data_IF_193663514733
#
_entry.id   IF_193663514733
#
_cell.length_a   1.000
_cell.length_b   1.000
_cell.length_c   1.000
_cell.angle_alpha   90.00
_cell.angle_beta   90.00
_cell.angle_gamma   90.00
#
_symmetry.space_group_name_H-M   'P 1'
#
loop_
_entity.id
_entity.type
_entity.pdbx_description
1 polymer ?
#
# COMPACT_ATOMS: atom_id res chain seq x y z
N UNK A 1 37.96 -19.19 10.13
CA UNK A 1 36.47 -18.77 9.08
C UNK A 1 35.49 -18.20 9.38
N UNK A 2 35.23 -16.92 8.99
CA UNK A 2 34.23 -15.87 9.49
C UNK A 2 32.51 -16.34 9.83
N UNK A 3 32.27 -17.08 10.84
CA UNK A 3 30.88 -17.34 10.92
C UNK A 3 30.15 -15.77 10.60
N UNK A 4 29.47 -15.86 9.59
CA UNK A 4 28.42 -15.15 8.97
C UNK A 4 26.75 -15.33 10.04
N UNK A 5 27.35 -14.23 10.54
CA UNK A 5 25.84 -14.01 11.32
C UNK A 5 24.72 -13.85 10.65
N UNK A 6 23.75 -14.42 10.21
CA UNK A 6 22.72 -14.41 9.44
C UNK A 6 21.85 -12.68 10.38
N UNK A 7 21.88 -12.08 9.51
CA UNK A 7 21.30 -11.07 9.38
C UNK A 7 19.83 -11.07 9.73
N UNK A 8 18.98 -11.12 10.75
CA UNK A 8 17.51 -11.35 10.55
C UNK A 8 17.06 -10.41 9.93
N UNK A 9 16.67 -10.71 8.66
CA UNK A 9 15.20 -9.72 7.93
C UNK A 9 14.38 -9.49 9.19
N UNK A 10 14.69 -8.05 9.76
CA UNK A 10 13.39 -8.15 10.98
C UNK A 10 12.02 -8.17 9.86
N UNK A 11 11.62 -9.07 10.30
CA UNK A 11 9.76 -8.80 9.73
C UNK A 11 9.34 -7.52 9.48
N UNK A 12 8.90 -7.33 8.49
CA UNK A 12 8.37 -6.03 8.01
C UNK A 12 7.13 -5.40 9.10
N UNK A 13 6.85 -4.96 9.91
CA UNK A 13 5.75 -4.87 10.83
C UNK A 13 4.59 -5.26 9.77
N UNK A 14 3.79 -5.67 10.35
CA UNK A 14 2.53 -5.74 9.67
C UNK A 14 1.75 -4.51 9.97
N UNK A 15 1.10 -4.37 8.50
CA UNK A 15 0.08 -2.96 9.11
C UNK A 15 -0.87 -2.89 10.31
N UNK A 16 -1.32 -4.00 10.70
CA UNK A 16 -1.88 -4.51 11.91
C UNK A 16 -1.10 -4.24 13.57
N UNK A 17 -0.05 -4.72 13.32
CA UNK A 17 0.78 -4.29 14.17
C UNK A 17 1.46 -2.45 14.61
N UNK A 18 1.19 -1.72 13.25
CA UNK A 18 1.55 -0.55 13.02
C UNK A 18 0.23 0.32 13.41
N UNK A 19 -0.66 -0.10 13.41
CA UNK A 19 -2.44 0.49 13.36
C UNK A 19 -2.76 0.48 14.64
N UNK A 20 -1.12 -0.38 15.76
CA UNK A 20 -1.88 -0.64 17.37
C UNK A 20 -0.73 0.51 18.13
N UNK A 21 0.12 1.09 16.80
CA UNK A 21 0.81 2.18 17.46
C UNK A 21 0.86 3.39 17.25
N UNK A 22 0.02 3.87 16.50
CA UNK A 22 -0.23 5.01 15.48
C UNK A 22 -1.78 5.05 15.40
N UNK A 23 -2.86 4.88 16.13
CA UNK A 23 -4.05 5.02 15.91
C UNK A 23 -4.57 5.71 14.77
N UNK A 24 -4.32 7.08 14.60
CA UNK A 24 -4.74 8.23 14.09
C UNK A 24 -4.07 8.17 12.31
N UNK A 25 -2.65 7.50 12.79
CA UNK A 25 -2.15 7.38 11.26
C UNK A 25 -2.68 6.17 10.38
N UNK A 26 -3.12 4.86 11.36
CA UNK A 26 -3.38 3.74 10.75
C UNK A 26 -4.89 4.03 10.12
N UNK A 27 -5.95 4.89 10.80
CA UNK A 27 -7.06 5.41 9.93
C UNK A 27 -6.73 6.18 8.56
N UNK A 28 -5.91 7.33 8.91
CA UNK A 28 -5.36 8.13 7.52
C UNK A 28 -5.06 6.91 6.40
N UNK A 29 -3.87 5.68 6.89
CA UNK A 29 -3.72 4.85 5.64
C UNK A 29 -4.54 4.03 5.15
N UNK A 30 -5.62 3.64 6.26
CA UNK A 30 -7.05 3.22 5.54
C UNK A 30 -7.92 3.72 4.78
N UNK A 31 -7.98 5.17 4.98
CA UNK A 31 -8.71 5.87 3.87
C UNK A 31 -7.70 6.53 2.50
N UNK A 32 -6.21 6.45 2.69
CA UNK A 32 -5.43 6.54 1.90
C UNK A 32 -5.53 5.13 0.24
N UNK A 33 -5.56 3.87 1.34
CA UNK A 33 -6.14 2.97 0.41
C UNK A 33 -6.71 3.14 -0.28
N UNK A 34 -7.91 2.81 0.67
CA UNK A 34 -9.21 2.61 -0.22
C UNK A 34 -9.25 3.90 -1.41
N UNK A 35 -8.69 5.14 -1.08
CA UNK A 35 -8.24 6.26 -2.45
C UNK A 35 -7.60 5.57 -3.23
N UNK A 36 -6.45 5.05 -3.15
CA UNK A 36 -5.66 4.74 -4.33
C UNK A 36 -6.26 3.70 -5.15
N UNK A 37 -6.67 2.61 -4.64
CA UNK A 37 -7.34 1.18 -4.52
C UNK A 37 -8.58 2.39 -6.28
N UNK A 38 -9.50 2.92 -5.71
CA UNK A 38 -10.74 3.78 -6.71
C UNK A 38 -10.22 4.54 -7.74
N UNK A 39 -8.60 4.91 -7.47
CA UNK A 39 -7.90 5.60 -8.37
C UNK A 39 -7.00 4.61 -9.47
N UNK A 40 -6.94 3.22 -9.17
CA UNK A 40 -6.17 2.66 -10.05
C UNK A 40 -7.54 1.63 -10.58
N UNK A 41 -8.60 1.61 -10.06
CA UNK A 41 -9.52 0.80 -10.46
C UNK A 41 -10.54 1.49 -11.75
N UNK A 42 -9.61 2.94 -12.21
CA UNK A 42 -10.35 3.87 -12.95
C UNK A 42 -11.88 4.28 -12.50
N UNK A 43 -12.15 4.08 -11.78
CA UNK A 43 -12.20 4.76 -11.01
C UNK A 43 -12.53 6.27 -10.24
N UNK A 44 -13.35 7.69 -11.40
CA UNK A 44 -13.49 8.72 -10.85
C UNK A 44 -13.33 9.37 -9.49
N UNK A 45 -12.22 10.13 -8.97
CA UNK A 45 -12.46 10.66 -7.74
C UNK A 45 -13.59 12.66 -7.74
N UNK A 46 -14.17 12.54 -6.99
CA UNK A 46 -14.49 14.37 -7.11
C UNK A 46 -13.39 14.84 -6.64
N UNK A 47 -12.46 16.43 -7.12
CA UNK A 47 -11.82 16.91 -7.52
C UNK A 47 -11.25 17.26 -5.96
N UNK A 48 -12.17 17.55 -5.11
CA UNK A 48 -12.08 17.73 -3.64
C UNK A 48 -11.19 16.29 -2.75
N UNK A 49 -11.73 14.90 -3.71
CA UNK A 49 -11.15 13.89 -2.71
C UNK A 49 -10.41 13.56 -2.98
N UNK A 50 -9.82 13.63 -4.28
CA UNK A 50 -8.35 13.69 -5.30
C UNK A 50 -7.31 14.47 -4.69
N UNK A 51 -8.24 15.85 -4.33
CA UNK A 51 -7.11 16.70 -3.60
C UNK A 51 -6.41 16.15 -2.45
N UNK A 52 -7.77 15.76 -1.05
CA UNK A 52 -7.40 15.30 -0.31
C UNK A 52 -6.93 13.83 -0.42
N UNK A 53 -6.86 13.07 -0.17
CA UNK A 53 -6.15 11.75 -1.50
C UNK A 53 -4.36 12.31 -1.27
N UNK A 54 -4.88 12.92 -2.35
CA UNK A 54 -2.60 13.29 -2.66
C UNK A 54 -2.34 14.04 -1.59
N UNK A 55 -2.63 15.11 -0.56
CA UNK A 55 -2.16 15.52 0.37
C UNK A 55 -2.39 14.53 1.78
N UNK A 56 -3.52 13.52 1.90
CA UNK A 56 -3.06 12.16 3.07
C UNK A 56 -2.05 11.15 2.13
N UNK A 57 -1.43 11.00 1.18
CA UNK A 57 -0.10 10.70 0.76
C UNK A 57 1.18 11.48 0.65
N UNK A 58 0.81 12.62 0.68
CA UNK A 58 1.78 13.34 0.68
C UNK A 58 2.34 13.47 2.16
N UNK A 59 1.55 13.61 3.20
CA UNK A 59 1.84 13.29 4.76
C UNK A 59 2.23 11.84 4.81
N UNK A 60 1.55 11.19 4.34
CA UNK A 60 2.04 9.72 4.42
C UNK A 60 3.41 9.41 4.23
N UNK A 61 3.93 9.79 3.15
CA UNK A 61 5.10 9.87 2.87
C UNK A 61 6.71 10.54 3.63
N UNK A 62 5.38 11.32 4.51
CA UNK A 62 6.91 11.74 5.58
C UNK A 62 6.92 11.42 6.41
N UNK A 63 6.32 10.11 6.97
CA UNK A 63 6.49 9.27 8.44
C UNK A 63 7.16 8.31 7.99
N UNK A 64 7.39 7.59 9.03
CA UNK A 64 8.29 5.89 8.92
C UNK A 64 6.81 5.11 8.24
N UNK A 65 5.61 5.43 8.31
CA UNK A 65 5.11 4.02 7.32
C UNK A 65 4.95 4.59 6.30
N UNK A 66 5.49 5.67 5.70
CA UNK A 66 5.26 6.09 4.28
C UNK A 66 5.96 4.95 3.47
N UNK A 67 6.92 4.34 3.41
CA UNK A 67 8.26 3.38 3.26
C UNK A 67 7.58 2.54 3.19
N UNK A 68 6.70 1.98 4.26
CA UNK A 68 5.81 0.16 4.44
C UNK A 68 5.02 0.36 3.53
N UNK A 69 4.27 1.55 3.67
CA UNK A 69 3.01 1.82 2.48
C UNK A 69 2.66 1.73 1.50
N UNK A 70 3.95 2.54 0.49
CA UNK A 70 4.56 2.21 -0.63
C UNK A 70 4.67 0.72 -1.09
N UNK A 71 5.54 0.17 -0.40
CA UNK A 71 5.47 -1.35 -0.78
C UNK A 71 4.44 -2.45 -0.58
N UNK A 72 3.62 -1.79 0.46
CA UNK A 72 2.38 -2.57 0.58
C UNK A 72 1.27 -2.53 -0.45
N UNK A 73 1.11 -1.34 -1.03
CA UNK A 73 0.42 -0.82 -2.38
C UNK A 73 1.01 -1.47 -3.34
N UNK A 74 2.63 -1.30 -3.53
CA UNK A 74 3.11 -1.41 -5.13
C UNK A 74 2.95 -3.48 -5.16
N UNK A 75 2.91 -4.00 -3.88
CA UNK A 75 2.70 -5.69 -3.77
C UNK A 75 1.14 -6.16 -4.04
N UNK A 76 -0.02 -5.47 -3.59
CA UNK A 76 -0.87 -5.61 -3.41
C UNK A 76 -1.30 -5.33 -4.97
N UNK A 77 -1.33 -4.07 -5.38
CA UNK A 77 -2.02 -3.78 -6.60
C UNK A 77 -0.69 -4.49 -8.01
N UNK A 78 0.63 -4.88 -7.50
CA UNK A 78 1.38 -5.73 -8.75
C UNK A 78 0.37 -7.34 -8.84
N UNK A 79 0.00 -7.94 -7.56
CA UNK A 79 -0.63 -9.36 -7.77
C UNK A 79 -1.60 -9.25 -7.92
N UNK A 80 -2.80 -8.54 -7.56
CA UNK A 80 -3.94 -8.35 -8.18
C UNK A 80 -4.23 -8.14 -9.66
N UNK A 81 -2.93 -6.97 -10.16
CA UNK A 81 -3.30 -6.71 -11.32
C UNK A 81 -2.61 -7.89 -12.33
N UNK A 82 -1.28 -8.81 -12.04
CA UNK A 82 -0.81 -9.93 -12.59
C UNK A 82 -2.40 -11.33 -12.84
N UNK A 83 -3.03 -11.34 -11.41
CA UNK A 83 -4.27 -11.95 -11.54
C UNK A 83 -5.20 -11.55 -12.56
N UNK A 84 -5.48 -10.47 -12.35
CA UNK A 84 -6.76 -9.92 -13.39
C UNK A 84 -6.33 -10.12 -15.11
N UNK A 85 -4.74 -9.93 -15.47
CA UNK A 85 -4.83 -10.04 -16.39
C UNK A 85 -4.53 -12.01 -17.14
N UNK A 86 -3.66 -12.73 -15.90
CA UNK A 86 -4.09 -13.73 -16.47
C UNK A 86 -5.55 -14.16 -16.35
N UNK A 87 -6.82 -13.72 -16.06
CA UNK A 87 -7.85 -14.10 -16.06
C UNK A 87 -8.50 -13.33 -17.34
N UNK A 88 -8.22 -12.22 -17.85
CA UNK A 88 -8.11 -11.78 -19.31
C UNK A 88 -7.48 -12.96 -19.99
N UNK A 89 -6.43 -12.90 -20.30
CA UNK A 89 -5.83 -14.14 -21.28
C UNK A 89 -6.60 -15.22 -21.59
N UNK A 90 -6.65 -15.90 -20.23
CA UNK A 90 -7.73 -17.06 -20.48
C UNK A 90 -9.19 -16.93 -20.76
N UNK A 91 -9.56 -15.96 -20.37
CA UNK A 91 -10.74 -16.00 -21.06
C UNK A 91 -11.02 -15.40 -22.58
N UNK A 92 -10.04 -14.90 -23.01
CA UNK A 92 -9.76 -15.12 -24.77
C UNK A 92 -9.43 -16.31 -25.43
N UNK A 93 -8.88 -17.40 -24.87
CA UNK A 93 -8.65 -18.40 -25.19
C UNK A 93 -9.92 -19.39 -25.33
#
# INVERSE_FOLDING_TARGET
>A
MRTLRRLKFMSSPSLSDLGKREPAAAAAADDIHNGVITVFQHEGLPDQELFSLNEGVRQLLKTELGSFFTEYLQNQLLTKGMVILQDKIRFYE
#
